data_IF_401256430275
#
_entry.id   IF_401256430275
#
_cell.length_a   1.000
_cell.length_b   1.000
_cell.length_c   1.000
_cell.angle_alpha   90.00
_cell.angle_beta   90.00
_cell.angle_gamma   90.00
#
_symmetry.space_group_name_H-M   'P 1'
#
loop_
_entity.id
_entity.type
_entity.pdbx_description
1 polymer ?
#
# COMPACT_ATOMS: atom_id res chain seq x y z
N UNK A 1 15.78 -14.99 43.26
CA UNK A 1 15.22 -13.92 42.52
C UNK A 1 15.39 -12.53 43.01
N UNK A 2 16.76 -11.74 42.27
CA UNK A 2 16.79 -10.26 42.70
C UNK A 2 15.46 -9.24 43.02
N UNK A 3 14.79 -9.01 44.19
CA UNK A 3 14.01 -7.83 44.02
C UNK A 3 13.81 -6.57 43.07
N UNK A 4 13.28 -6.45 42.23
CA UNK A 4 12.70 -5.13 41.65
C UNK A 4 13.49 -3.93 42.11
N UNK A 5 12.58 -4.10 43.22
CA UNK A 5 13.32 -3.19 44.36
C UNK A 5 14.98 -2.38 44.52
N UNK A 6 15.41 -3.20 44.76
CA UNK A 6 16.96 -2.67 44.57
C UNK A 6 17.77 -2.18 43.30
N UNK A 7 17.40 -2.00 42.31
CA UNK A 7 17.65 -1.50 40.96
C UNK A 7 17.61 0.04 41.07
N UNK A 8 18.93 0.51 40.62
CA UNK A 8 19.06 2.25 40.94
C UNK A 8 17.48 2.73 39.82
N UNK A 9 17.13 3.81 40.73
CA UNK A 9 16.03 4.50 40.68
C UNK A 9 15.47 4.50 39.17
N UNK A 10 17.27 4.68 38.12
CA UNK A 10 17.22 5.40 36.69
C UNK A 10 17.02 4.16 35.85
N UNK A 11 17.35 2.75 36.46
CA UNK A 11 16.75 1.34 36.22
C UNK A 11 15.47 1.21 35.96
N UNK A 12 14.65 1.50 37.10
CA UNK A 12 13.17 1.72 37.88
C UNK A 12 12.53 1.85 36.97
N UNK A 13 12.66 3.19 36.14
CA UNK A 13 11.94 4.29 35.39
C UNK A 13 12.19 3.95 33.96
N UNK A 14 13.93 3.34 34.23
CA UNK A 14 13.59 2.52 32.19
C UNK A 14 12.73 1.15 31.98
N UNK A 15 12.78 0.31 33.07
CA UNK A 15 12.25 -0.62 33.27
C UNK A 15 10.76 -0.74 33.57
N UNK A 16 10.01 0.41 34.05
CA UNK A 16 8.74 0.86 34.33
C UNK A 16 8.14 1.71 32.82
N UNK A 17 9.19 2.26 32.47
CA UNK A 17 9.13 3.16 30.99
C UNK A 17 8.83 1.92 29.87
N UNK A 18 9.82 1.02 30.14
CA UNK A 18 9.69 0.14 28.79
C UNK A 18 8.51 -0.94 29.09
N UNK A 19 8.00 -0.95 30.36
CA UNK A 19 7.02 -2.09 30.78
C UNK A 19 5.84 -1.27 30.01
N UNK A 20 5.52 0.11 30.98
CA UNK A 20 4.48 0.59 29.89
C UNK A 20 3.98 0.78 28.63
N UNK A 21 5.42 1.28 28.02
CA UNK A 21 5.45 1.38 26.64
C UNK A 21 5.08 0.14 25.70
N UNK A 22 6.05 -1.20 26.22
CA UNK A 22 5.78 -2.24 25.00
C UNK A 22 4.28 -2.86 25.86
N UNK A 23 3.80 -2.51 26.76
CA UNK A 23 2.07 -3.33 26.71
C UNK A 23 0.88 -2.07 27.32
N UNK A 24 0.79 -2.20 26.07
CA UNK A 24 -0.14 -0.77 26.17
C UNK A 24 -1.41 -0.58 26.59
N UNK A 25 -2.30 0.15 26.81
CA UNK A 25 -3.64 0.73 26.72
C UNK A 25 -4.44 -0.49 26.15
N UNK A 26 -5.43 -1.14 26.24
CA UNK A 26 -6.65 -1.51 25.41
C UNK A 26 -6.81 -1.80 24.11
N UNK A 27 -6.66 -0.70 24.10
CA UNK A 27 -6.20 0.17 22.31
C UNK A 27 -5.49 -0.52 21.55
N UNK A 28 -4.01 -0.29 21.58
CA UNK A 28 -2.93 -0.79 21.46
C UNK A 28 -3.32 -2.71 21.23
N UNK A 29 -4.03 -3.62 21.84
CA UNK A 29 -3.96 -5.08 21.74
C UNK A 29 -4.89 -5.09 20.49
N UNK A 30 -5.82 -4.12 20.24
CA UNK A 30 -6.79 -4.13 19.23
C UNK A 30 -6.08 -3.88 18.17
N UNK A 31 -4.70 -2.81 18.02
CA UNK A 31 -4.27 -2.51 16.49
C UNK A 31 -3.64 -3.51 16.50
N UNK A 32 -2.98 -4.28 17.09
CA UNK A 32 -1.93 -5.44 17.22
C UNK A 32 -2.45 -6.51 16.89
N UNK A 33 -3.84 -6.76 17.27
CA UNK A 33 -4.26 -8.32 16.65
C UNK A 33 -5.37 -7.96 15.68
N UNK A 34 -5.61 -6.85 14.80
CA UNK A 34 -6.18 -6.10 13.61
C UNK A 34 -4.66 -6.38 12.43
N UNK A 35 -3.56 -5.72 13.01
CA UNK A 35 -2.07 -6.30 11.99
C UNK A 35 -2.03 -7.13 12.24
N UNK A 36 -1.77 -8.71 13.03
CA UNK A 36 -1.96 -9.84 12.98
C UNK A 36 -2.57 -10.73 12.02
N UNK A 37 -4.34 -10.35 12.31
CA UNK A 37 -4.83 -10.77 11.56
C UNK A 37 -4.48 -10.45 9.85
N UNK A 38 -4.64 -9.09 9.71
CA UNK A 38 -4.12 -8.89 8.41
C UNK A 38 -2.66 -9.51 7.91
N UNK A 39 -1.83 -9.80 8.50
CA UNK A 39 -0.81 -10.46 8.49
C UNK A 39 -0.80 -11.86 7.88
N UNK A 40 -2.17 -12.12 8.67
CA UNK A 40 -2.04 -14.03 8.57
C UNK A 40 -3.06 -14.05 7.20
N UNK A 41 -3.59 -13.05 7.06
CA UNK A 41 -4.57 -12.73 5.87
C UNK A 41 -3.87 -13.07 4.52
N UNK A 42 -2.33 -11.83 4.66
CA UNK A 42 -1.57 -11.46 3.52
C UNK A 42 -1.09 -12.62 3.10
N UNK A 43 -0.38 -13.84 4.22
CA UNK A 43 -0.28 -14.97 3.89
C UNK A 43 -0.96 -16.18 3.48
N UNK A 44 -2.05 -16.23 4.73
CA UNK A 44 -2.97 -17.54 3.63
C UNK A 44 -3.81 -16.80 2.04
N UNK A 45 -3.91 -15.88 1.79
CA UNK A 45 -3.93 -15.87 0.42
C UNK A 45 -3.05 -16.10 -0.30
N UNK A 46 -1.82 -16.50 -0.23
CA UNK A 46 -0.58 -16.91 -1.12
C UNK A 46 -0.26 -15.60 -2.03
N UNK A 47 0.82 -15.21 -1.87
CA UNK A 47 1.50 -14.61 -3.05
C UNK A 47 1.07 -14.94 -4.29
N UNK A 48 -0.34 -15.01 -4.49
CA UNK A 48 -0.80 -14.97 -5.97
C UNK A 48 -0.15 -16.10 -6.73
N UNK A 49 -0.43 -16.91 -6.71
CA UNK A 49 0.29 -18.37 -7.76
C UNK A 49 -0.44 -19.58 -7.50
N UNK A 50 -1.17 -19.91 -8.67
CA UNK A 50 -2.44 -20.54 -9.00
C UNK A 50 -3.52 -20.90 -8.30
N UNK A 51 -4.10 -21.88 -8.31
CA UNK A 51 -5.46 -21.51 -7.87
C UNK A 51 -5.76 -21.25 -6.55
N UNK A 52 -6.27 -20.42 -5.60
CA UNK A 52 -6.52 -20.00 -4.10
C UNK A 52 -7.39 -21.06 -3.34
N UNK A 53 -6.92 -21.98 -2.93
CA UNK A 53 -8.01 -22.63 -2.42
C UNK A 53 -9.27 -22.40 -1.34
N UNK A 54 -10.27 -22.42 -2.02
CA UNK A 54 -11.26 -21.97 -0.88
C UNK A 54 -11.14 -21.80 0.28
N UNK A 55 -10.36 -22.83 1.55
CA UNK A 55 -10.11 -22.17 2.78
C UNK A 55 -9.54 -21.11 2.95
N UNK A 56 -8.37 -20.99 1.78
CA UNK A 56 -7.36 -19.48 2.25
C UNK A 56 -8.52 -18.24 1.63
N UNK A 57 -9.37 -18.66 0.89
CA UNK A 57 -9.77 -17.31 0.37
C UNK A 57 -11.16 -16.87 1.46
N UNK A 58 -11.56 -17.73 2.13
CA UNK A 58 -12.59 -17.83 3.14
C UNK A 58 -11.87 -17.41 4.82
N UNK A 59 -10.34 -17.58 4.93
CA UNK A 59 -9.89 -17.12 6.15
C UNK A 59 -8.93 -15.61 5.80
N UNK A 60 -9.07 -15.09 4.38
CA UNK A 60 -8.78 -13.67 4.31
C UNK A 60 -9.50 -12.90 4.24
N UNK A 61 -10.89 -13.09 4.16
CA UNK A 61 -12.28 -12.24 4.06
C UNK A 61 -11.94 -12.68 5.38
N UNK A 62 -12.40 -13.74 6.25
CA UNK A 62 -12.58 -13.38 7.55
C UNK A 62 -11.34 -12.74 8.34
N UNK A 63 -10.07 -13.09 8.13
CA UNK A 63 -8.76 -12.10 8.53
C UNK A 63 -9.45 -10.15 8.68
N UNK A 64 -9.84 -10.04 7.35
CA UNK A 64 -10.20 -8.78 6.97
C UNK A 64 -11.31 -8.41 7.86
N UNK A 65 -12.06 -8.80 7.86
CA UNK A 65 -13.22 -8.51 9.20
C UNK A 65 -12.92 -8.66 10.43
N UNK A 66 -12.13 -9.24 10.41
CA UNK A 66 -11.47 -9.08 12.19
C UNK A 66 -10.46 -8.09 12.27
N UNK A 67 -9.66 -7.82 11.23
CA UNK A 67 -9.04 -6.55 11.25
C UNK A 67 -9.76 -5.06 11.34
N UNK A 68 -10.60 -5.40 10.62
CA UNK A 68 -11.37 -3.96 10.77
C UNK A 68 -12.27 -3.96 12.27
N UNK A 69 -12.99 -5.14 12.39
CA UNK A 69 -13.40 -4.74 14.07
C UNK A 69 -12.46 -4.77 14.94
N UNK A 70 -11.32 -4.94 15.30
CA UNK A 70 -10.03 -4.93 15.73
C UNK A 70 -9.81 -3.17 15.79
N UNK A 71 -9.67 -2.25 14.58
CA UNK A 71 -9.63 -1.15 14.53
C UNK A 71 -10.80 -0.53 14.80
N UNK A 72 -11.50 -0.52 14.25
CA UNK A 72 -13.13 -0.36 15.11
C UNK A 72 -13.43 0.07 16.50
N UNK A 73 -13.22 -0.84 17.21
CA UNK A 73 -12.68 -1.24 18.46
C UNK A 73 -11.51 -0.34 19.08
N UNK A 74 -10.26 0.14 18.33
CA UNK A 74 -9.36 0.66 18.20
C UNK A 74 -9.78 2.07 18.66
N UNK A 75 -10.78 2.40 17.67
CA UNK A 75 -10.79 4.13 17.41
C UNK A 75 -12.18 4.45 18.66
N UNK A 76 -12.32 3.89 19.06
CA UNK A 76 -13.59 4.24 20.38
C UNK A 76 -12.92 4.91 21.25
N UNK A 77 -13.59 5.86 22.17
CA UNK A 77 -13.28 6.60 23.16
C UNK A 77 -13.06 5.48 24.14
N UNK A 78 -13.77 5.15 24.34
CA UNK A 78 -13.84 3.62 25.83
C UNK A 78 -14.22 2.45 25.17
N UNK A 79 -13.60 1.00 25.71
CA UNK A 79 -13.76 -0.48 25.01
C UNK A 79 -15.30 -0.47 25.16
N UNK A 80 -16.29 -0.97 24.42
CA UNK A 80 -17.66 -1.45 24.72
C UNK A 80 -17.83 -2.28 25.68
N UNK A 81 -18.68 -1.92 26.44
CA UNK A 81 -19.54 -2.63 27.53
C UNK A 81 -19.13 -4.01 27.85
N UNK A 82 -19.31 -5.01 26.80
CA UNK A 82 -19.39 -6.55 26.33
C UNK A 82 -17.78 -6.65 26.38
N UNK A 83 -17.35 -5.98 26.10
CA UNK A 83 -15.82 -6.91 25.37
C UNK A 83 -14.91 -5.57 26.90
N UNK A 84 -15.68 -5.06 27.66
CA UNK A 84 -14.74 -4.69 29.05
C UNK A 84 -15.08 -5.30 29.91
N UNK A 85 -16.39 -6.26 30.22
CA UNK A 85 -16.71 -7.34 30.85
C UNK A 85 -15.63 -8.68 30.63
N UNK A 86 -15.89 -8.67 29.40
CA UNK A 86 -14.44 -9.84 28.94
C UNK A 86 -13.22 -9.28 29.53
N UNK A 87 -12.70 -8.41 28.93
CA UNK A 87 -11.79 -8.03 29.79
C UNK A 87 -11.08 -7.88 30.79
N UNK A 88 -12.12 -7.55 31.63
CA UNK A 88 -12.22 -7.90 33.41
C UNK A 88 -12.13 -8.98 33.84
N UNK A 89 -12.73 -10.13 33.06
CA UNK A 89 -12.53 -11.75 33.72
C UNK A 89 -11.32 -12.22 32.73
N UNK A 90 -11.00 -11.89 32.17
CA UNK A 90 -9.32 -12.28 31.73
C UNK A 90 -8.18 -12.62 32.50
N UNK A 91 -7.98 -13.44 33.30
CA UNK A 91 -6.38 -13.81 33.68
C UNK A 91 -5.95 -12.99 34.33
N UNK A 92 -5.07 -12.57 35.02
CA UNK A 92 -4.23 -11.41 35.48
C UNK A 92 -3.16 -11.98 34.53
N UNK A 93 -2.70 -13.41 34.30
CA UNK A 93 -2.05 -13.40 33.14
C UNK A 93 -1.97 -13.73 31.80
N UNK A 94 -3.49 -13.87 31.85
CA UNK A 94 -3.88 -13.54 29.90
C UNK A 94 -3.87 -11.30 30.14
N UNK A 95 -4.15 -10.85 31.05
CA UNK A 95 -4.13 -9.41 31.16
C UNK A 95 -2.40 -9.16 31.38
N UNK A 96 -1.27 -9.81 31.46
CA UNK A 96 0.07 -9.85 31.61
C UNK A 96 0.36 -8.92 30.31
N UNK A 97 0.67 -8.31 30.85
CA UNK A 97 1.70 -6.82 29.83
C UNK A 97 3.03 -8.03 29.25
N UNK A 98 3.52 -9.08 29.26
CA UNK A 98 4.38 -9.05 29.19
C UNK A 98 4.69 -10.08 27.78
N UNK A 99 3.24 -10.53 27.68
CA UNK A 99 2.80 -11.33 26.30
C UNK A 99 2.45 -10.15 25.25
N UNK A 100 2.32 -8.95 25.34
CA UNK A 100 1.84 -8.03 24.50
C UNK A 100 3.30 -7.64 23.94
N UNK A 101 4.15 -7.38 24.83
CA UNK A 101 5.79 -7.14 24.67
C UNK A 101 6.40 -8.51 23.64
N UNK A 102 6.13 -9.53 24.08
CA UNK A 102 6.72 -10.73 23.15
C UNK A 102 5.93 -10.95 21.74
N UNK A 103 4.61 -10.61 21.90
CA UNK A 103 4.11 -10.61 19.97
C UNK A 103 4.00 -9.88 19.60
N UNK A 104 4.78 -8.13 20.09
CA UNK A 104 4.87 -7.36 19.24
C UNK A 104 6.32 -7.27 18.84
N UNK A 105 7.46 -8.02 19.48
CA UNK A 105 8.49 -8.46 19.12
C UNK A 105 8.40 -9.66 18.29
N UNK A 106 7.53 -10.21 18.30
CA UNK A 106 7.49 -11.78 17.06
C UNK A 106 6.78 -11.05 16.01
N UNK A 107 6.10 -10.41 16.11
CA UNK A 107 5.45 -9.73 14.69
C UNK A 107 6.43 -8.44 13.94
N UNK A 108 7.33 -7.92 14.72
CA UNK A 108 8.59 -7.16 14.76
C UNK A 108 9.66 -8.27 13.90
N UNK A 109 9.87 -9.31 14.24
CA UNK A 109 11.12 -10.22 13.75
C UNK A 109 10.95 -10.90 12.57
N UNK A 110 10.07 -11.83 12.48
CA UNK A 110 9.62 -12.77 11.44
C UNK A 110 9.59 -11.40 9.86
N UNK A 111 8.92 -10.99 9.58
CA UNK A 111 8.56 -10.03 7.95
C UNK A 111 9.79 -8.98 8.47
N UNK A 112 10.48 -8.34 8.88
CA UNK A 112 11.43 -7.60 9.38
C UNK A 112 12.81 -8.34 8.33
N UNK A 113 12.83 -9.38 8.83
CA UNK A 113 13.67 -10.30 7.44
C UNK A 113 13.96 -10.32 6.34
N UNK A 114 12.93 -10.80 6.05
CA UNK A 114 12.42 -10.81 4.41
C UNK A 114 12.61 -8.71 4.21
N UNK A 115 12.11 -8.31 4.37
CA UNK A 115 12.27 -6.85 4.25
C UNK A 115 13.74 -5.98 4.38
N UNK A 116 14.59 -6.73 5.35
CA UNK A 116 16.30 -6.32 5.41
C UNK A 116 17.07 -7.07 4.53
N UNK A 117 16.33 -8.18 4.06
CA UNK A 117 16.84 -9.28 2.99
C UNK A 117 17.17 -8.09 1.62
N UNK A 118 15.75 -7.64 1.61
CA UNK A 118 15.37 -7.15 0.07
C UNK A 118 15.92 -5.59 -0.35
N UNK A 119 15.98 -5.12 0.91
CA UNK A 119 16.06 -3.27 0.86
C UNK A 119 17.46 -2.82 0.05
N UNK A 120 18.85 -3.61 0.70
CA UNK A 120 19.95 -3.19 -0.16
C UNK A 120 19.63 -3.42 -2.17
N UNK A 121 19.28 -4.31 -2.52
CA UNK A 121 18.64 -4.49 -3.74
C UNK A 121 18.13 -3.71 -4.57
N UNK A 122 16.99 -3.15 -3.86
CA UNK A 122 15.82 -2.21 -4.06
C UNK A 122 16.34 -0.78 -4.18
N UNK A 123 17.05 -0.43 -2.90
CA UNK A 123 18.05 0.78 -2.55
C UNK A 123 18.91 1.26 -3.78
N UNK A 124 19.46 0.10 -4.65
CA UNK A 124 20.33 -0.29 -5.51
C UNK A 124 19.51 0.05 -6.63
N UNK A 125 18.46 0.04 -6.84
CA UNK A 125 17.61 -0.06 -8.52
C UNK A 125 17.51 -1.64 -8.92
N UNK A 126 17.44 -2.58 -8.17
CA UNK A 126 17.20 -3.80 -8.17
C UNK A 126 15.79 -4.19 -8.19
N UNK A 127 14.60 -3.80 -8.79
CA UNK A 127 13.35 -3.73 -8.49
C UNK A 127 12.77 -5.31 -8.91
N UNK A 128 11.99 -5.52 -8.43
CA UNK A 128 11.51 -6.69 -8.33
C UNK A 128 9.83 -7.24 -8.23
N UNK A 129 9.59 -6.12 -9.06
CA UNK A 129 8.20 -5.68 -9.27
C UNK A 129 8.05 -4.58 -10.88
N UNK A 130 7.18 -4.32 -11.55
CA UNK A 130 6.76 -3.61 -12.18
C UNK A 130 6.23 -2.32 -11.94
N UNK A 131 5.52 -2.51 -11.11
CA UNK A 131 4.38 -1.00 -10.39
C UNK A 131 5.69 0.29 -10.22
N UNK A 132 6.80 -0.77 -9.64
CA UNK A 132 7.72 0.44 -9.36
C UNK A 132 8.83 0.76 -10.44
N UNK A 133 9.32 -0.54 -11.10
CA UNK A 133 10.37 0.07 -12.04
C UNK A 133 9.86 0.92 -13.29
N UNK A 134 8.22 0.95 -13.23
CA UNK A 134 7.62 1.56 -14.09
C UNK A 134 7.64 3.20 -14.19
N UNK A 135 7.65 3.55 -13.61
CA UNK A 135 7.38 4.89 -12.40
C UNK A 135 8.80 5.32 -12.49
N UNK A 136 10.29 5.01 -12.34
CA UNK A 136 11.50 5.13 -12.77
C UNK A 136 11.49 5.28 -14.20
N UNK A 137 10.97 4.52 -15.02
CA UNK A 137 11.02 4.42 -16.58
C UNK A 137 10.37 5.91 -16.87
N UNK A 138 9.02 6.24 -16.34
CA UNK A 138 8.24 7.24 -16.60
C UNK A 138 8.55 8.53 -16.16
N UNK A 139 9.50 8.72 -14.86
CA UNK A 139 10.76 9.73 -15.16
C UNK A 139 11.37 10.16 -16.00
N UNK A 140 12.12 9.25 -15.85
CA UNK A 140 13.00 9.23 -17.44
C UNK A 140 12.73 9.37 -18.48
N UNK A 141 11.92 9.07 -19.14
CA UNK A 141 10.76 9.53 -20.39
C UNK A 141 10.43 11.28 -20.20
N UNK A 142 9.76 11.16 -19.10
CA UNK A 142 9.61 12.90 -18.52
C UNK A 142 10.61 13.35 -18.03
N UNK A 143 11.98 13.28 -18.49
CA UNK A 143 13.06 13.84 -17.86
C UNK A 143 13.67 14.18 -19.71
N UNK A 144 13.37 13.20 -20.38
CA UNK A 144 14.07 13.57 -22.03
C UNK A 144 12.97 13.85 -23.06
N UNK A 145 11.82 14.66 -22.29
CA UNK A 145 10.57 14.83 -22.81
C UNK A 145 9.77 14.14 -23.92
N UNK A 146 9.74 13.00 -23.27
CA UNK A 146 8.92 12.02 -23.57
C UNK A 146 7.51 11.86 -22.78
N UNK A 147 6.10 11.61 -23.70
CA UNK A 147 5.28 11.66 -22.96
C UNK A 147 5.10 10.45 -22.40
N UNK A 148 4.72 9.73 -21.47
CA UNK A 148 4.99 8.66 -20.86
C UNK A 148 4.00 7.69 -20.73
N UNK A 149 2.40 8.04 -21.30
CA UNK A 149 1.38 7.66 -21.86
C UNK A 149 1.76 7.57 -23.73
N UNK A 150 2.33 7.84 -24.41
CA UNK A 150 2.64 7.23 -25.34
C UNK A 150 4.28 6.54 -26.04
N UNK A 151 4.93 6.59 -25.28
CA UNK A 151 6.11 6.00 -25.27
C UNK A 151 6.26 4.64 -25.44
N UNK A 152 5.89 4.30 -26.85
CA UNK A 152 5.75 2.75 -26.64
C UNK A 152 7.16 2.09 -27.10
N UNK A 153 7.37 0.93 -26.40
CA UNK A 153 8.92 -0.03 -26.08
C UNK A 153 9.41 0.67 -25.20
N UNK A 154 8.77 1.69 -24.03
CA UNK A 154 9.25 1.79 -22.59
C UNK A 154 9.22 0.35 -21.33
N UNK A 155 8.17 -0.70 -21.72
CA UNK A 155 8.49 -0.97 -20.91
C UNK A 155 9.71 -2.32 -21.49
N UNK A 156 9.65 -2.23 -22.55
CA UNK A 156 10.71 -3.52 -23.04
C UNK A 156 12.44 -2.86 -22.72
N UNK A 157 12.11 -1.27 -22.78
CA UNK A 157 13.40 -0.58 -21.84
C UNK A 157 13.70 -1.01 -20.64
N UNK A 158 12.59 -1.06 -20.01
CA UNK A 158 12.29 -1.67 -18.08
C UNK A 158 12.90 -2.70 -17.90
N UNK A 159 12.17 -3.61 -19.07
CA UNK A 159 12.40 -5.09 -18.44
C UNK A 159 14.25 -5.59 -18.70
N UNK A 160 14.63 -4.47 -20.15
CA UNK A 160 16.32 -5.15 -20.31
C UNK A 160 17.04 -4.29 -19.14
N UNK A 161 16.31 -3.47 -18.65
CA UNK A 161 17.43 -2.31 -17.62
C UNK A 161 16.96 -3.51 -16.06
N UNK A 162 16.12 -3.86 -16.21
CA UNK A 162 15.35 -4.37 -14.34
C UNK A 162 15.04 -6.05 -14.80
N UNK A 163 15.59 -6.88 -15.37
CA UNK A 163 15.13 -8.12 -15.43
C UNK A 163 13.75 -8.84 -14.44
N UNK A 164 15.02 -8.54 -13.21
CA UNK A 164 13.64 -9.19 -11.81
C UNK A 164 12.33 -8.18 -11.78
N UNK A 165 12.27 -7.29 -12.67
CA UNK A 165 10.80 -6.46 -12.07
C UNK A 165 9.95 -7.13 -13.02
N UNK A 166 9.74 -8.67 -13.14
CA UNK A 166 8.81 -8.76 -13.80
C UNK A 166 7.72 -8.18 -14.39
N UNK A 167 6.87 -8.68 -14.92
CA UNK A 167 5.48 -7.77 -15.82
C UNK A 167 3.92 -8.69 -15.78
N UNK A 168 2.93 -7.44 -15.30
CA UNK A 168 1.87 -8.10 -15.24
C UNK A 168 1.52 -9.22 -16.89
N UNK A 169 1.00 -10.54 -16.29
CA UNK A 169 1.19 -10.98 -17.24
C UNK A 169 -0.93 -11.23 -17.53
N UNK A 170 -0.85 -11.13 -19.09
CA UNK A 170 -2.18 -11.10 -19.70
C UNK A 170 -3.08 -12.20 -19.49
N UNK A 171 -4.54 -12.40 -19.13
CA UNK A 171 -5.21 -13.21 -19.23
C UNK A 171 -5.48 -12.85 -20.69
N UNK A 172 -5.63 -14.39 -20.96
CA UNK A 172 -6.37 -14.66 -22.60
C UNK A 172 -4.89 -14.51 -23.55
N UNK A 173 -3.80 -14.71 -22.66
CA UNK A 173 -2.38 -15.16 -23.56
C UNK A 173 -2.37 -15.94 -23.82
N UNK A 174 -0.97 -16.72 -25.37
CA UNK A 174 -0.89 -17.72 -25.55
C UNK A 174 0.13 -18.41 -24.78
N UNK A 175 0.96 -17.55 -23.67
CA UNK A 175 1.68 -18.44 -22.56
C UNK A 175 0.76 -18.70 -21.52
N UNK A 176 -0.04 -17.85 -21.27
CA UNK A 176 -0.64 -17.74 -19.49
C UNK A 176 -2.12 -18.69 -19.51
N UNK A 177 -2.90 -18.44 -20.94
CA UNK A 177 -4.30 -18.97 -21.23
C UNK A 177 -5.19 -18.12 -20.71
N UNK A 178 -6.40 -19.02 -20.56
CA UNK A 178 -7.51 -17.94 -20.08
C UNK A 178 -8.16 -18.40 -18.73
N UNK A 179 -7.76 -18.76 -18.22
CA UNK A 179 -8.15 -19.29 -17.23
C UNK A 179 -7.74 -18.22 -15.70
N UNK A 180 -9.10 -17.39 -15.31
CA UNK A 180 -8.15 -16.30 -14.14
C UNK A 180 -8.53 -16.91 -13.16
N UNK A 181 -8.78 -18.05 -12.72
CA UNK A 181 -8.70 -18.62 -11.45
C UNK A 181 -7.03 -19.28 -11.53
N UNK A 182 -6.43 -19.43 -12.56
CA UNK A 182 -5.02 -20.07 -12.48
C UNK A 182 -4.06 -18.71 -13.03
N UNK A 183 -3.56 -18.21 -11.77
CA UNK A 183 -2.66 -17.05 -11.82
C UNK A 183 -0.93 -17.55 -12.08
N UNK A 184 -0.46 -16.91 -13.26
CA UNK A 184 0.79 -17.62 -13.77
C UNK A 184 1.75 -17.64 -12.26
N UNK A 185 2.62 -18.76 -12.08
CA UNK A 185 3.31 -18.78 -11.19
C UNK A 185 4.73 -17.56 -11.60
N UNK A 186 5.46 -17.22 -10.80
CA UNK A 186 6.47 -16.53 -11.20
C UNK A 186 7.77 -16.94 -11.98
N UNK A 187 7.78 -18.56 -11.85
CA UNK A 187 8.61 -19.36 -12.52
C UNK A 187 8.19 -19.20 -14.01
N UNK A 188 7.42 -19.18 -14.35
CA UNK A 188 6.34 -19.19 -15.40
C UNK A 188 6.15 -17.56 -16.66
N UNK A 189 6.37 -17.13 -15.42
CA UNK A 189 5.97 -15.48 -15.76
C UNK A 189 8.31 -15.21 -16.54
N UNK A 190 8.95 -15.72 -15.25
CA UNK A 190 9.97 -15.32 -15.92
C UNK A 190 10.93 -16.13 -17.31
N UNK A 191 10.60 -17.53 -17.10
CA UNK A 191 10.33 -18.17 -18.01
C UNK A 191 10.22 -17.79 -19.74
N UNK A 192 9.07 -16.91 -19.47
CA UNK A 192 8.21 -16.56 -20.68
C UNK A 192 9.02 -14.68 -20.85
N UNK A 193 9.32 -13.96 -20.62
CA UNK A 193 9.76 -13.05 -20.10
C UNK A 193 11.50 -13.37 -20.41
N UNK A 194 12.21 -14.52 -20.00
CA UNK A 194 13.82 -14.73 -21.01
C UNK A 194 13.70 -14.91 -22.20
N UNK A 195 12.95 -15.68 -22.36
CA UNK A 195 12.38 -16.32 -23.82
C UNK A 195 11.84 -15.14 -24.81
N UNK A 196 11.08 -13.90 -24.19
CA UNK A 196 10.62 -12.71 -25.25
C UNK A 196 11.54 -11.93 -25.25
N UNK A 197 12.51 -11.84 -24.06
CA UNK A 197 13.91 -10.54 -24.23
C UNK A 197 14.65 -11.97 -25.23
N UNK A 198 15.07 -13.20 -25.33
CA UNK A 198 16.20 -13.66 -26.47
C UNK A 198 15.80 -13.74 -28.04
N UNK A 199 13.97 -13.63 -27.96
CA UNK A 199 13.31 -13.34 -29.58
C UNK A 199 12.67 -12.32 -29.50
N UNK A 200 12.85 -11.35 -29.95
CA UNK A 200 11.54 -10.28 -30.02
C UNK A 200 10.94 -9.87 -31.08
N UNK A 201 10.60 -10.99 -32.04
CA UNK A 201 9.49 -11.52 -33.02
C UNK A 201 8.56 -11.92 -32.17
N UNK A 202 8.88 -12.61 -30.74
CA UNK A 202 7.58 -13.09 -30.09
C UNK A 202 6.72 -12.31 -29.20
N UNK A 203 7.28 -10.59 -29.20
CA UNK A 203 6.42 -9.90 -28.52
C UNK A 203 5.36 -9.61 -29.11
N UNK A 204 5.19 -9.70 -30.43
CA UNK A 204 3.52 -9.33 -31.05
C UNK A 204 2.33 -10.68 -30.54
N UNK A 205 2.76 -11.56 -29.37
CA UNK A 205 1.78 -12.32 -29.09
C UNK A 205 1.23 -11.68 -27.90
N UNK A 206 1.36 -11.06 -27.09
CA UNK A 206 0.84 -10.00 -26.25
C UNK A 206 0.64 -11.28 -25.02
N UNK A 207 1.78 -11.43 -23.99
CA UNK A 207 1.71 -12.16 -23.15
C UNK A 207 2.07 -11.33 -21.96
N UNK A 208 2.71 -10.39 -21.74
CA UNK A 208 2.38 -9.62 -20.55
C UNK A 208 1.72 -8.05 -21.32
N UNK A 209 1.82 -7.16 -20.70
CA UNK A 209 0.72 -6.26 -20.73
C UNK A 209 1.84 -5.52 -21.32
N UNK A 210 1.32 -4.99 -22.78
CA UNK A 210 2.21 -4.27 -23.61
C UNK A 210 2.09 -2.53 -23.67
N UNK A 211 1.13 -2.07 -23.33
CA UNK A 211 0.18 -1.39 -22.30
C UNK A 211 0.84 -0.71 -21.37
N UNK A 212 1.88 -1.02 -21.15
CA UNK A 212 2.49 -0.52 -20.13
C UNK A 212 2.98 0.77 -19.83
N UNK A 213 2.88 1.52 -21.03
CA UNK A 213 2.73 2.88 -20.85
C UNK A 213 2.05 3.48 -19.31
N UNK A 214 2.30 4.05 -18.78
CA UNK A 214 1.82 4.99 -17.65
C UNK A 214 0.26 4.79 -17.63
N UNK A 215 0.17 3.74 -16.39
CA UNK A 215 -1.37 3.36 -16.30
C UNK A 215 -1.88 3.90 -14.95
N UNK A 216 -1.45 4.72 -14.49
CA UNK A 216 -2.35 5.60 -13.33
C UNK A 216 -2.02 6.71 -13.72
N UNK A 217 -2.54 7.75 -12.55
CA UNK A 217 -2.53 9.16 -12.97
C UNK A 217 -1.39 9.56 -12.88
N UNK A 218 -0.87 11.11 -13.52
CA UNK A 218 0.54 10.99 -13.78
C UNK A 218 0.72 11.91 -12.43
N UNK A 219 0.85 12.40 -11.53
CA UNK A 219 0.93 13.04 -10.22
C UNK A 219 2.18 11.74 -9.86
N UNK A 220 2.34 10.44 -9.47
CA UNK A 220 3.32 9.91 -9.33
C UNK A 220 4.97 10.43 -10.10
N UNK A 221 4.21 10.10 -11.22
CA UNK A 221 5.56 10.78 -12.30
C UNK A 221 6.35 12.27 -11.65
N UNK A 222 5.78 13.19 -11.97
CA UNK A 222 6.52 14.27 -11.06
C UNK A 222 6.99 14.20 -9.36
N UNK A 223 5.95 13.43 -8.81
CA UNK A 223 6.96 13.32 -7.28
C UNK A 223 8.33 12.47 -7.81
N UNK A 224 8.13 11.22 -8.62
CA UNK A 224 9.47 10.67 -8.31
C UNK A 224 10.56 11.03 -9.15
N UNK A 225 10.18 12.07 -10.69
CA UNK A 225 11.06 13.04 -11.17
C UNK A 225 12.28 13.63 -10.37
N UNK A 226 12.51 14.07 -9.56
CA UNK A 226 13.36 14.85 -8.68
C UNK A 226 14.33 13.88 -8.53
N UNK A 227 14.32 12.82 -7.95
CA UNK A 227 14.61 11.51 -7.13
C UNK A 227 15.50 10.92 -8.47
N UNK A 228 15.46 10.87 -9.41
CA UNK A 228 15.70 10.10 -10.87
C UNK A 228 16.87 11.34 -11.99
N UNK A 229 16.06 12.40 -11.59
CA UNK A 229 16.86 13.47 -11.99
C UNK A 229 17.93 13.75 -11.25
N UNK A 230 18.12 13.72 -9.63
CA UNK A 230 19.51 13.54 -9.32
C UNK A 230 20.53 12.40 -9.03
N UNK A 231 20.05 11.45 -10.18
CA UNK A 231 20.80 10.08 -10.33
C UNK A 231 20.24 9.09 -9.31
N UNK A 232 19.53 9.30 -8.80
CA UNK A 232 19.45 8.06 -7.29
C UNK A 232 18.94 6.79 -8.50
N UNK A 233 19.46 5.76 -8.03
CA UNK A 233 19.42 4.30 -8.48
C UNK A 233 17.91 4.03 -8.43
N UNK A 234 17.02 4.53 -7.34
CA UNK A 234 15.58 4.00 -7.44
C UNK A 234 14.77 4.92 -6.88
N UNK A 235 13.20 4.78 -6.94
CA UNK A 235 12.57 5.61 -7.05
C UNK A 235 11.66 4.55 -5.88
N UNK A 236 12.31 4.19 -4.74
CA UNK A 236 11.89 3.54 -3.26
C UNK A 236 12.99 4.82 -1.97
N UNK A 237 13.52 5.38 -2.73
CA UNK A 237 13.58 6.60 -1.90
C UNK A 237 12.82 7.69 -1.73
N UNK A 238 11.66 7.88 -2.99
CA UNK A 238 10.88 8.66 -2.89
C UNK A 238 9.28 7.90 -1.84
N UNK A 239 9.27 6.73 -1.69
CA UNK A 239 8.61 5.67 -1.09
C UNK A 239 9.43 5.89 0.27
N UNK A 240 10.40 5.99 0.61
CA UNK A 240 10.95 6.18 1.95
C UNK A 240 10.49 7.42 2.60
N UNK A 241 11.02 8.42 1.95
CA UNK A 241 10.45 9.73 2.22
C UNK A 241 9.09 9.71 2.59
N UNK A 242 8.05 9.51 1.88
CA UNK A 242 7.00 9.40 2.29
C UNK A 242 6.53 8.82 3.49
N UNK A 243 6.93 7.81 3.73
CA UNK A 243 6.43 6.88 4.20
C UNK A 243 7.03 7.42 6.09
N UNK A 244 8.33 8.24 5.72
CA UNK A 244 8.78 8.76 7.01
C UNK A 244 7.81 10.15 7.13
N UNK A 245 7.64 10.97 5.99
CA UNK A 245 6.21 12.05 6.39
C UNK A 245 5.16 11.11 6.82
N UNK A 246 4.87 10.47 6.86
CA UNK A 246 3.96 9.47 7.38
C UNK A 246 3.67 9.51 8.89
N UNK A 247 4.89 8.69 9.26
CA UNK A 247 5.04 8.94 10.37
C UNK A 247 5.58 9.90 11.36
N UNK A 248 6.10 11.17 10.58
CA UNK A 248 6.20 12.43 11.49
C UNK A 248 4.71 13.11 11.48
N UNK A 249 3.80 12.76 10.16
CA UNK A 249 2.15 13.40 10.74
C UNK A 249 1.79 12.47 11.91
N UNK A 250 1.79 11.17 11.69
CA UNK A 250 1.34 10.28 12.59
C UNK A 250 1.70 10.89 14.17
N UNK A 251 2.87 11.06 14.81
CA UNK A 251 3.25 11.09 15.64
C UNK A 251 3.31 12.60 16.19
N UNK A 252 3.15 13.55 15.23
CA UNK A 252 2.59 15.10 15.28
C UNK A 252 1.58 15.25 15.74
N UNK A 253 0.36 14.46 15.23
CA UNK A 253 -0.85 14.22 15.33
C UNK A 253 -1.53 13.52 17.20
N UNK A 254 -0.28 12.63 17.53
CA UNK A 254 -0.72 11.80 18.41
C UNK A 254 -0.26 12.66 19.85
N UNK A 255 -0.97 12.05 20.82
CA UNK A 255 -1.08 12.42 21.83
C UNK A 255 0.50 12.56 22.52
N UNK A 256 0.96 13.06 23.86
CA UNK A 256 2.74 12.59 23.57
C UNK A 256 2.65 11.36 24.51
N UNK A 257 1.91 10.95 25.49
CA UNK A 257 1.77 9.65 25.98
C UNK A 257 1.99 8.37 25.04
N UNK A 258 1.03 8.69 23.84
CA UNK A 258 0.68 7.78 23.02
C UNK A 258 1.71 7.88 21.49
N UNK A 259 2.63 8.94 21.64
CA UNK A 259 3.36 8.51 20.23
C UNK A 259 4.43 7.67 20.14
N UNK A 260 4.95 7.26 21.86
CA UNK A 260 5.75 6.18 21.78
C UNK A 260 5.05 4.87 21.35
N UNK A 261 4.11 4.54 21.47
CA UNK A 261 2.97 3.22 21.00
C UNK A 261 2.98 3.30 19.40
N UNK A 262 2.39 4.62 19.07
CA UNK A 262 2.56 4.82 17.43
C UNK A 262 3.67 4.35 16.31
N UNK A 263 4.91 4.98 17.68
CA UNK A 263 5.77 4.50 16.43
C UNK A 263 5.91 3.36 16.38
N UNK A 264 6.15 2.22 18.04
CA UNK A 264 6.32 1.24 17.41
C UNK A 264 5.05 0.01 16.40
N UNK A 265 4.19 0.38 16.78
CA UNK A 265 2.88 0.10 16.14
C UNK A 265 3.16 0.17 14.60
N UNK A 266 4.24 1.58 14.27
CA UNK A 266 4.09 1.60 12.79
C UNK A 266 5.49 0.29 12.43
N UNK A 267 6.41 0.77 13.31
CA UNK A 267 7.63 0.07 12.94
C UNK A 267 7.14 -1.70 13.24
N UNK A 268 6.02 -1.95 13.36
CA UNK A 268 5.54 -3.38 14.23
C UNK A 268 4.32 -3.97 13.06
N UNK A 269 4.52 -3.31 12.15
CA UNK A 269 3.94 -3.35 10.26
C UNK A 269 4.67 -3.64 9.27
N UNK A 270 5.06 -4.65 9.37
CA UNK A 270 6.20 -5.23 7.81
C UNK A 270 5.11 -5.34 7.13
N UNK A 271 4.29 -5.80 6.40
CA UNK A 271 3.60 -5.39 5.61
C UNK A 271 3.27 -4.49 5.00
N UNK A 272 2.97 -2.88 5.98
CA UNK A 272 2.97 -1.70 5.24
C UNK A 272 4.83 -1.46 4.59
N UNK A 273 5.72 -2.22 5.29
CA UNK A 273 6.87 -1.60 4.69
C UNK A 273 7.57 -2.55 3.40
N UNK A 274 7.09 -3.76 3.69
CA UNK A 274 7.45 -4.41 2.26
C UNK A 274 6.51 -3.80 1.39
N UNK A 275 5.19 -3.69 1.11
CA UNK A 275 4.31 -3.42 0.55
C UNK A 275 4.45 -2.05 0.19
N UNK A 276 4.53 -1.07 1.09
CA UNK A 276 4.37 0.43 -0.08
C UNK A 276 5.99 1.09 0.22
N UNK A 277 6.85 0.38 0.62
CA UNK A 277 8.15 0.56 0.31
C UNK A 277 8.88 0.01 -0.88
N UNK A 278 8.67 -0.75 -1.06
CA UNK A 278 9.32 -2.09 -1.96
C UNK A 278 8.61 -2.79 -3.23
N UNK A 279 6.54 -3.11 -2.59
CA UNK A 279 6.05 -3.46 -3.57
C UNK A 279 5.34 -2.48 -4.49
N UNK A 280 5.04 -1.61 -3.89
CA UNK A 280 4.05 -0.04 -4.79
C UNK A 280 4.59 1.37 -3.75
N UNK A 281 3.97 1.74 -4.38
CA UNK A 281 3.67 3.19 -3.96
C UNK A 281 3.02 3.75 -3.54
N UNK A 282 1.91 2.92 -2.55
CA UNK A 282 1.24 3.42 -1.80
C UNK A 282 1.54 4.51 -0.72
N UNK A 283 2.23 4.44 -0.11
CA UNK A 283 2.61 5.14 0.92
C UNK A 283 2.28 6.31 0.50
N UNK A 284 3.13 6.76 -1.06
CA UNK A 284 3.25 8.25 -1.54
C UNK A 284 1.46 8.76 -1.78
N UNK A 285 0.98 7.85 -1.94
CA UNK A 285 -0.73 7.79 -2.07
C UNK A 285 -1.04 8.46 -0.65
N UNK A 286 -1.29 7.40 0.31
CA UNK A 286 -1.65 7.62 1.69
C UNK A 286 -1.26 8.46 2.33
N UNK A 287 0.17 9.17 2.31
CA UNK A 287 0.33 10.24 3.35
C UNK A 287 -0.01 11.32 2.59
N UNK A 288 -0.29 12.11 1.44
CA UNK A 288 -1.50 13.27 1.13
C UNK A 288 -3.09 12.76 1.76
N UNK A 289 -3.56 11.53 1.93
CA UNK A 289 -4.78 11.38 2.38
C UNK A 289 -4.75 11.41 3.84
N UNK A 290 -3.94 11.00 4.54
CA UNK A 290 -3.54 11.30 6.29
C UNK A 290 -3.37 12.91 6.27
N UNK A 291 -2.68 13.43 5.34
CA UNK A 291 -2.36 15.03 5.15
C UNK A 291 -3.47 15.68 5.05
N UNK A 292 -4.51 15.96 4.19
CA UNK A 292 -5.80 15.92 3.58
C UNK A 292 -7.17 16.05 5.00
N UNK A 293 -6.94 14.69 6.09
CA UNK A 293 -7.71 14.56 6.98
C UNK A 293 -7.27 15.31 8.37
N UNK A 294 -5.76 15.26 8.50
CA UNK A 294 -5.32 16.03 9.40
C UNK A 294 -5.24 17.19 9.89
N UNK A 295 -5.17 18.11 8.77
CA UNK A 295 -5.32 19.16 7.96
C UNK A 295 -6.30 20.04 7.54
N UNK A 296 -7.64 18.91 7.97
CA UNK A 296 -9.25 19.34 7.05
C UNK A 296 -9.29 20.74 7.37
N UNK A 297 -8.83 21.38 8.91
CA UNK A 297 -9.64 23.15 8.91
C UNK A 297 -8.83 23.88 7.47
N UNK A 298 -7.71 23.50 7.38
CA UNK A 298 -6.99 24.44 6.00
C UNK A 298 -7.41 24.38 4.41
N UNK A 299 -8.23 25.45 4.28
CA UNK A 299 -8.12 25.26 3.06
C UNK A 299 -7.78 26.28 2.24
N UNK A 300 -6.81 26.41 1.52
CA UNK A 300 -7.62 25.43 0.22
C UNK A 300 -6.31 23.83 0.52
N UNK A 301 -5.26 23.97 1.51
CA UNK A 301 -4.59 22.81 1.42
C UNK A 301 -5.21 21.46 1.88
N UNK A 302 -6.38 21.19 2.59
CA UNK A 302 -6.66 19.79 2.91
C UNK A 302 -7.03 19.54 1.20
N UNK A 303 -8.13 19.71 0.69
CA UNK A 303 -8.92 19.49 -0.17
C UNK A 303 -8.14 19.20 -1.89
N UNK A 304 -6.71 20.24 -1.98
CA UNK A 304 -5.97 20.29 -2.74
C UNK A 304 -4.62 18.86 -2.63
N UNK A 305 -4.54 18.39 -0.95
CA UNK A 305 -3.63 17.28 -0.94
C UNK A 305 -4.57 16.26 -1.13
N UNK A 306 -5.54 15.97 -1.22
CA UNK A 306 -6.51 15.24 -1.52
C UNK A 306 -6.83 14.71 -3.23
N UNK A 307 -6.61 15.93 -3.71
CA UNK A 307 -6.58 15.86 -5.19
C UNK A 307 -5.14 15.71 -5.78
N UNK A 308 -4.25 16.14 -4.93
CA UNK A 308 -3.15 15.33 -5.29
C UNK A 308 -2.78 13.87 -5.26
N UNK A 309 -3.78 13.58 -3.71
CA UNK A 309 -3.26 11.96 -3.94
C UNK A 309 -4.53 10.92 -4.91
N UNK A 310 -5.48 11.62 -5.17
CA UNK A 310 -6.15 10.96 -5.98
C UNK A 310 -5.50 11.08 -7.94
N UNK A 311 -4.24 12.33 -7.62
CA UNK A 311 -3.47 12.40 -8.55
C UNK A 311 -2.22 11.48 -8.46
N UNK A 312 -2.16 10.99 -7.42
CA UNK A 312 -1.01 9.65 -7.40
C UNK A 312 -1.74 8.68 -8.19
N UNK A 313 -2.86 8.16 -7.09
CA UNK A 313 -3.49 6.76 -7.68
C UNK A 313 -5.12 6.76 -7.14
N UNK A 314 -5.31 5.78 -7.70
CA UNK A 314 -6.74 5.68 -8.21
C UNK A 314 -7.51 5.02 -6.69
N UNK A 315 -6.84 4.74 -5.94
CA UNK A 315 -7.16 4.30 -4.42
C UNK A 315 -7.26 5.49 -3.26
N UNK A 316 -7.09 6.67 -3.98
CA UNK A 316 -7.55 8.03 -3.56
C UNK A 316 -9.17 8.59 -3.51
N UNK A 317 -9.26 7.83 -4.82
CA UNK A 317 -11.07 8.11 -5.53
C UNK A 317 -11.61 7.47 -4.17
N UNK A 318 -11.43 6.30 -3.72
CA UNK A 318 -12.57 5.83 -2.79
C UNK A 318 -12.72 6.75 -1.28
N UNK A 319 -11.58 7.39 -1.10
CA UNK A 319 -11.81 8.69 -0.15
C UNK A 319 -12.75 9.75 -0.34
N UNK A 320 -12.89 10.09 -1.49
CA UNK A 320 -13.68 11.32 -2.13
C UNK A 320 -14.68 11.72 -2.11
N UNK A 321 -15.74 10.69 -1.90
CA UNK A 321 -17.05 10.86 -1.98
C UNK A 321 -17.35 11.11 0.17
N UNK A 322 -16.58 10.27 0.62
CA UNK A 322 -16.64 10.61 2.40
C UNK A 322 -16.01 11.96 2.42
N UNK A 323 -15.02 12.34 1.81
CA UNK A 323 -14.39 13.56 2.42
C UNK A 323 -15.71 14.83 2.27
N UNK A 324 -16.25 14.83 0.60
CA UNK A 324 -17.16 15.81 0.37
C UNK A 324 -18.84 15.26 1.37
N UNK A 325 -18.91 14.66 1.48
CA UNK A 325 -20.22 14.22 2.24
C UNK A 325 -20.06 15.10 3.71
N UNK A 326 -18.89 14.82 4.28
CA UNK A 326 -18.40 15.08 5.41
C UNK A 326 -18.55 16.54 5.35
N UNK A 327 -17.78 17.14 4.30
CA UNK A 327 -17.76 18.90 4.42
C UNK A 327 -19.36 19.06 4.32
N UNK A 328 -20.20 18.42 3.28
CA UNK A 328 -21.33 18.78 3.08
C UNK A 328 -22.17 19.06 4.28
N UNK A 329 -21.97 17.59 5.00
CA UNK A 329 -23.16 17.62 6.11
C UNK A 329 -22.51 18.57 7.59
N UNK A 330 -21.04 19.08 7.47
CA UNK A 330 -20.78 19.63 8.72
C UNK A 330 -20.74 21.07 8.22
N UNK A 331 -20.36 21.80 6.84
CA UNK A 331 -20.11 22.91 6.77
C UNK A 331 -21.14 23.74 5.24
N UNK A 332 -21.94 22.90 4.79
CA UNK A 332 -23.14 22.80 3.60
C UNK A 332 -22.33 22.60 2.58
N UNK A 333 -23.85 22.81 1.58
CA UNK A 333 -23.37 22.64 0.14
C UNK A 333 -22.37 23.21 -0.49
N UNK A 334 -22.26 24.94 -0.29
CA UNK A 334 -21.50 25.87 -0.63
C UNK A 334 -19.53 25.29 -0.44
N UNK A 335 -19.25 25.03 0.37
CA UNK A 335 -18.20 24.78 1.04
C UNK A 335 -17.97 23.57 0.66
N UNK A 336 -18.75 22.54 0.00
CA UNK A 336 -18.46 21.38 -0.32
C UNK A 336 -18.28 21.42 -1.83
N UNK A 337 -18.93 22.20 -2.45
CA UNK A 337 -18.18 22.58 -3.56
C UNK A 337 -16.96 23.33 -3.82
N UNK A 338 -16.91 24.22 -3.22
CA UNK A 338 -15.58 24.68 -3.21
C UNK A 338 -14.76 23.94 -2.98
N UNK A 339 -14.49 23.04 -2.06
CA UNK A 339 -13.05 22.33 -1.58
C UNK A 339 -13.22 21.09 -2.49
N UNK A 340 -14.76 20.70 -2.96
CA UNK A 340 -14.61 19.68 -4.27
C UNK A 340 -13.99 20.57 -5.75
N UNK A 341 -13.99 21.36 -5.92
CA UNK A 341 -12.72 22.55 -6.66
C UNK A 341 -11.38 22.71 -6.61
N UNK A 342 -10.73 22.93 -5.24
CA UNK A 342 -9.57 22.92 -4.94
C UNK A 342 -9.34 21.72 -4.86
N UNK A 343 -9.74 20.51 -4.66
CA UNK A 343 -9.33 18.87 -4.94
C UNK A 343 -9.46 18.67 -6.40
N UNK A 344 -10.51 19.00 -7.41
CA UNK A 344 -10.31 18.74 -9.03
C UNK A 344 -9.28 19.82 -9.33
N UNK A 345 -8.64 20.62 -8.73
CA UNK A 345 -7.75 21.78 -9.33
C UNK A 345 -6.47 20.63 -9.14
N UNK A 346 -6.03 20.09 -7.62
CA UNK A 346 -5.03 19.42 -7.02
C UNK A 346 -4.46 18.43 -8.52
N UNK A 347 -6.12 17.11 -8.53
CA UNK A 347 -5.81 16.08 -9.52
C UNK A 347 -5.42 16.81 -10.70
N UNK A 348 -5.91 17.71 -10.91
CA UNK A 348 -5.94 18.20 -12.60
C UNK A 348 -4.57 18.77 -12.86
N UNK A 349 -3.75 19.40 -11.99
CA UNK A 349 -2.82 20.44 -12.04
C UNK A 349 -1.65 19.34 -12.35
N UNK A 350 -1.37 18.33 -11.71
CA UNK A 350 -0.67 16.67 -11.92
C UNK A 350 -0.85 16.62 -12.90
N UNK A 351 -2.39 15.93 -13.65
CA UNK A 351 -2.25 15.69 -14.93
C UNK A 351 -2.19 16.31 -16.45
N UNK A 352 -2.47 17.71 -16.14
CA UNK A 352 -2.75 18.59 -17.39
C UNK A 352 -2.17 18.44 -18.01
N UNK A 353 -0.44 18.42 -17.78
CA UNK A 353 0.59 18.25 -19.15
C UNK A 353 0.36 17.17 -19.85
N UNK A 354 -0.24 15.62 -19.30
CA UNK A 354 -0.63 14.64 -20.12
C UNK A 354 -1.76 14.31 -21.02
N UNK A 355 -2.55 15.27 -20.23
CA UNK A 355 -4.04 15.95 -20.86
C UNK A 355 -3.84 16.13 -22.21
N UNK A 356 -3.05 17.68 -22.25
CA UNK A 356 -2.66 18.43 -23.17
C UNK A 356 -2.14 17.46 -24.34
N UNK A 357 -1.26 16.81 -23.80
CA UNK A 357 -0.15 16.03 -24.83
C UNK A 357 -0.58 14.89 -25.97
N UNK A 358 -1.67 14.48 -24.85
CA UNK A 358 -2.50 13.01 -25.43
C UNK A 358 -3.57 12.84 -24.85
N UNK A 359 -4.75 13.18 -24.97
CA UNK A 359 -5.83 13.12 -23.76
C UNK A 359 -5.99 11.84 -24.36
N UNK A 360 -6.62 10.69 -25.06
CA UNK A 360 -6.79 9.56 -25.60
C UNK A 360 -6.05 8.76 -24.89
N UNK A 361 -4.64 8.88 -24.83
CA UNK A 361 -3.50 8.16 -24.01
C UNK A 361 -3.64 7.96 -22.94
N UNK A 362 -4.16 9.06 -22.41
CA UNK A 362 -3.61 9.43 -20.66
C UNK A 362 -5.06 9.26 -20.43
N UNK A 363 -6.24 8.93 -21.18
CA UNK A 363 -7.46 8.45 -20.69
C UNK A 363 -7.63 7.01 -20.48
N UNK A 364 -6.86 6.50 -21.89
CA UNK A 364 -6.49 4.69 -21.77
C UNK A 364 -5.14 4.22 -20.76
N UNK A 365 -4.44 4.39 -20.66
CA UNK A 365 -3.51 4.48 -19.62
C UNK A 365 -4.12 4.59 -17.85
N UNK A 366 -5.04 5.89 -17.72
CA UNK A 366 -5.58 5.70 -16.48
C UNK A 366 -6.79 4.20 -16.37
N UNK A 367 -7.34 4.07 -17.74
CA UNK A 367 -8.52 3.30 -17.36
C UNK A 367 -8.00 1.51 -17.20
N UNK A 368 -6.57 1.69 -18.22
CA UNK A 368 -5.75 -0.11 -18.24
C UNK A 368 -6.04 -0.68 -17.16
N UNK A 369 -6.01 -0.29 -15.84
CA UNK A 369 -6.86 -1.34 -14.87
C UNK A 369 -7.78 -1.98 -14.59
N UNK A 370 -8.77 -1.34 -15.69
CA UNK A 370 -9.94 -1.56 -15.16
C UNK A 370 -10.74 -1.85 -16.86
N UNK A 371 -9.60 -1.94 -17.98
CA UNK A 371 -10.35 -2.13 -19.19
C UNK A 371 -9.11 -3.41 -19.98
N UNK A 372 -7.99 -3.58 -19.28
CA UNK A 372 -7.35 -4.29 -20.07
C UNK A 372 -7.60 -6.01 -19.13
N UNK A 373 -7.55 -6.95 -20.12
CA UNK A 373 -7.45 -8.42 -19.49
C UNK A 373 -6.20 -8.62 -18.43
N UNK A 374 -6.27 -8.11 -17.65
CA UNK A 374 -4.88 -8.73 -16.67
C UNK A 374 -5.60 -9.89 -15.89
N UNK A 375 -4.59 -10.59 -15.35
CA UNK A 375 -5.18 -11.81 -14.49
C UNK A 375 -4.91 -11.30 -13.00
N UNK A 376 -6.59 -11.09 -12.52
CA UNK A 376 -7.03 -10.83 -11.30
C UNK A 376 -6.09 -11.19 -10.00
N UNK A 377 -6.01 -10.13 -9.13
CA UNK A 377 -4.95 -10.40 -8.16
C UNK A 377 -5.05 -9.36 -6.91
N UNK A 378 -5.23 -10.08 -5.94
CA UNK A 378 -5.30 -8.73 -4.68
C UNK A 378 -6.43 -9.15 -3.54
N UNK A 379 -6.75 -8.97 -2.48
CA UNK A 379 -7.35 -9.22 -0.93
C UNK A 379 -8.87 -9.04 -1.00
N UNK A 380 -9.34 -9.09 -0.49
CA UNK A 380 -10.57 -9.07 0.20
C UNK A 380 -11.79 -9.53 -0.78
N UNK A 381 -12.83 -8.71 -1.26
CA UNK A 381 -13.71 -9.54 -2.14
C UNK A 381 -13.20 -10.36 -3.19
N UNK A 382 -12.46 -9.80 -4.17
CA UNK A 382 -11.82 -10.58 -4.95
C UNK A 382 -11.50 -12.16 -4.93
N UNK A 383 -10.77 -12.22 -3.31
CA UNK A 383 -10.46 -13.41 -3.15
C UNK A 383 -11.64 -14.29 -3.08
N UNK A 384 -12.81 -14.09 -2.99
CA UNK A 384 -14.46 -14.88 -2.85
C UNK A 384 -14.19 -15.53 -4.38
N UNK A 385 -13.68 -14.28 -5.13
CA UNK A 385 -13.60 -14.87 -7.09
C UNK A 385 -12.82 -15.73 -7.40
N UNK A 386 -11.38 -15.71 -6.56
CA UNK A 386 -10.41 -16.15 -7.05
C UNK A 386 -10.36 -17.48 -6.38
N UNK A 387 -11.23 -17.53 -5.58
CA UNK A 387 -11.71 -18.96 -4.55
C UNK A 387 -12.78 -19.65 -5.08
N UNK A 388 -13.43 -19.22 -6.58
CA UNK A 388 -14.60 -19.69 -6.65
C UNK A 388 -15.96 -19.92 -6.16
N UNK A 389 -15.66 -19.12 -5.11
CA UNK A 389 -17.29 -18.46 -4.12
C UNK A 389 -17.90 -17.86 -4.45
N UNK A 390 -17.30 -16.93 -5.62
CA UNK A 390 -18.15 -16.08 -6.20
C UNK A 390 -17.74 -15.52 -8.22
N UNK A 391 -18.76 -15.20 -9.04
CA UNK A 391 -18.41 -14.86 -10.49
C UNK A 391 -16.63 -13.63 -9.89
N UNK A 392 -16.21 -14.00 -10.37
CA UNK A 392 -15.15 -12.68 -11.33
C UNK A 392 -16.21 -12.11 -12.53
N UNK A 393 -16.19 -10.74 -11.49
CA UNK A 393 -16.81 -9.75 -12.54
C UNK A 393 -16.47 -8.16 -12.27
N UNK A 394 -15.96 -7.40 -13.80
CA UNK A 394 -16.89 -8.02 -15.10
C UNK A 394 -15.48 -8.83 -16.02
N UNK A 395 -15.95 -10.33 -16.53
CA UNK A 395 -15.05 -10.71 -17.55
C UNK A 395 -15.21 -9.86 -18.32
N UNK A 396 -14.19 -9.31 -19.68
CA UNK A 396 -14.34 -8.29 -20.49
C UNK A 396 -14.52 -9.61 -21.09
#
# INVERSE_FOLDING_TARGET
MMSLTTLPAAMQRGIAFVWDFLCPRWRWAWVMGGALALYVATIAGGFGHGRIPVGNALACVAAGLVTFACLWVATRAALPTPLAAVWRQLPPAAQWRGWRAVLTLALLWIPWHGFIAQLPDDLRGHYHNDAIAFVHIDADLLRTGQNPYTADGAFWSAVVRWPNAFATPLLGSPAFGSDPLNYPSSAAQGKQLALELAHPALRGAVNFDPQTVHNYPGGIIWLALPFVWVGLPSVVWLNGVALLALLMLLLWRAPAAERAGVLVAFLANPVMWLYTLLENFDVTCVVFIAAAWLLWPRVPLSPLLLGIAAAVKQLAWFFIPFYVVEVWRREGRDAALRRAGWLALGFVALNLPFILASPGAWLRGLLAPQTDALFPIGYGAVALGLGGLAPLRPLV
#
